data_IF_536115877153
#
_entry.id   IF_536115877153
#
_cell.length_a   1.000
_cell.length_b   1.000
_cell.length_c   1.000
_cell.angle_alpha   90.00
_cell.angle_beta   90.00
_cell.angle_gamma   90.00
#
_symmetry.space_group_name_H-M   'P 1'
#
loop_
_entity.id
_entity.type
_entity.pdbx_description
1 polymer ?
#
# COMPACT_ATOMS: atom_id res chain seq x y z
N UNK A 1 -3.67 10.53 21.28
CA UNK A 1 -3.44 9.49 22.79
C UNK A 1 -2.30 9.06 22.59
N UNK A 2 -1.74 8.15 21.39
CA UNK A 2 -0.53 6.97 21.16
C UNK A 2 0.79 7.74 21.19
N UNK A 3 0.63 8.58 20.09
CA UNK A 3 1.77 9.65 19.41
C UNK A 3 2.49 10.37 21.07
N UNK A 4 1.87 10.65 21.52
CA UNK A 4 2.38 11.38 23.17
C UNK A 4 2.59 10.27 24.06
N UNK A 5 2.12 8.83 24.30
CA UNK A 5 2.27 8.11 25.50
C UNK A 5 3.60 7.63 24.53
N UNK A 6 4.08 7.57 23.19
CA UNK A 6 5.25 6.73 22.68
C UNK A 6 6.42 7.15 22.42
N UNK A 7 5.91 8.62 22.01
CA UNK A 7 7.24 9.39 21.25
C UNK A 7 7.00 9.14 20.17
N UNK A 8 6.12 8.71 19.48
CA UNK A 8 6.17 8.68 18.48
C UNK A 8 5.58 9.74 17.18
N UNK A 9 5.61 10.06 16.33
CA UNK A 9 5.30 10.95 15.55
C UNK A 9 3.74 10.87 15.33
N UNK A 10 2.46 11.26 15.36
CA UNK A 10 0.82 10.85 15.08
C UNK A 10 1.42 10.42 13.27
N UNK A 11 2.29 11.21 12.44
CA UNK A 11 2.60 10.81 10.91
C UNK A 11 3.22 9.52 10.68
N UNK A 12 3.83 8.84 11.55
CA UNK A 12 4.52 7.57 11.43
C UNK A 12 3.62 6.29 12.20
N UNK A 13 2.27 6.68 13.13
CA UNK A 13 1.38 5.72 13.40
C UNK A 13 0.48 5.75 12.17
N UNK A 14 0.29 7.13 11.49
CA UNK A 14 -0.53 6.63 10.52
C UNK A 14 0.02 6.19 8.62
N UNK A 15 1.15 6.56 8.96
CA UNK A 15 1.44 5.66 7.81
C UNK A 15 1.01 4.10 7.95
N UNK A 16 2.20 3.39 9.59
CA UNK A 16 1.97 1.79 9.80
C UNK A 16 0.42 1.58 9.71
N UNK A 17 -0.82 2.94 9.99
CA UNK A 17 -2.04 2.28 10.06
C UNK A 17 -2.46 2.06 8.92
N UNK A 18 -1.85 2.74 7.72
CA UNK A 18 -2.64 2.62 6.61
C UNK A 18 -1.73 1.23 5.80
N UNK A 19 -0.54 0.92 6.16
CA UNK A 19 0.65 -0.27 5.67
C UNK A 19 -0.39 -1.42 6.39
N UNK A 20 -0.80 -1.18 7.11
CA UNK A 20 -2.03 -2.14 8.14
C UNK A 20 -3.15 -2.70 7.47
N UNK A 21 -3.70 -2.07 6.78
CA UNK A 21 -5.14 -1.90 6.50
C UNK A 21 -4.20 -1.88 4.70
N UNK A 22 -3.56 -2.34 4.12
CA UNK A 22 -2.83 -2.47 3.06
C UNK A 22 -2.95 -3.99 2.87
N UNK A 23 -2.34 -4.53 4.41
CA UNK A 23 -1.82 -5.86 4.17
C UNK A 23 -3.02 -6.71 4.85
N UNK A 24 -3.99 -6.20 4.93
CA UNK A 24 -5.47 -7.02 4.89
C UNK A 24 -6.09 -7.69 3.79
N UNK A 25 -5.46 -6.83 2.29
CA UNK A 25 -5.16 -7.54 0.59
C UNK A 25 -4.73 -8.76 0.62
N UNK A 26 -4.95 -9.99 0.44
CA UNK A 26 -4.15 -11.20 0.22
C UNK A 26 -2.96 -10.86 -0.88
N UNK A 27 -1.66 -11.24 -0.41
CA UNK A 27 -0.58 -11.18 -1.26
C UNK A 27 0.13 -9.59 -0.77
N UNK A 28 -0.44 -8.66 -0.50
CA UNK A 28 0.13 -7.65 0.67
C UNK A 28 1.03 -7.90 1.52
N UNK A 29 2.18 -8.33 2.14
CA UNK A 29 3.05 -7.10 2.78
C UNK A 29 3.65 -6.42 3.13
N UNK A 30 4.50 -6.17 4.43
CA UNK A 30 5.13 -4.92 4.42
C UNK A 30 5.61 -4.51 3.14
N UNK A 31 7.14 -5.18 2.96
CA UNK A 31 7.73 -4.71 1.24
C UNK A 31 6.61 -4.52 0.04
N UNK A 32 5.42 -4.80 0.44
CA UNK A 32 4.77 -4.33 -0.81
C UNK A 32 3.68 -3.28 -0.32
N UNK A 33 3.60 -3.18 0.73
CA UNK A 33 3.02 -1.88 1.77
C UNK A 33 3.65 -0.43 1.34
N UNK A 34 4.98 -1.33 1.67
CA UNK A 34 5.60 0.02 1.36
C UNK A 34 5.94 0.42 -0.37
N UNK A 35 6.15 -0.32 -1.16
CA UNK A 35 6.01 -0.25 -2.59
C UNK A 35 4.92 0.43 -3.52
N UNK A 36 3.58 0.04 -2.42
CA UNK A 36 2.44 0.81 -2.84
C UNK A 36 2.47 2.38 -2.74
N UNK A 37 2.78 2.84 -0.98
CA UNK A 37 3.10 3.75 -0.66
C UNK A 37 3.98 5.08 -1.72
N UNK A 38 5.22 3.97 -2.18
CA UNK A 38 6.30 4.24 -2.36
C UNK A 38 5.13 4.88 -4.28
N UNK A 39 4.85 4.03 -4.82
CA UNK A 39 4.10 4.19 -5.93
C UNK A 39 2.80 5.41 -5.75
N UNK A 40 2.60 5.97 -4.60
CA UNK A 40 1.77 6.96 -4.55
C UNK A 40 0.21 6.45 -3.73
N UNK A 41 0.06 5.31 -3.64
CA UNK A 41 -1.05 4.52 -2.82
C UNK A 41 -0.95 4.21 -1.73
N UNK A 42 -1.55 4.85 -1.00
CA UNK A 42 -1.28 4.92 0.22
C UNK A 42 -2.62 3.97 0.89
N UNK A 43 -3.56 4.20 0.77
CA UNK A 43 -4.87 3.78 1.30
C UNK A 43 -5.46 2.57 0.32
N UNK A 44 -6.04 2.17 1.31
CA UNK A 44 -7.08 0.55 0.65
C UNK A 44 -8.41 1.55 -0.42
N UNK A 45 -8.55 2.55 -0.03
CA UNK A 45 -9.33 3.41 -1.02
C UNK A 45 -8.91 4.06 -2.49
N UNK A 46 -7.63 4.52 -2.31
CA UNK A 46 -7.04 4.78 -3.38
C UNK A 46 -6.66 3.68 -4.24
N UNK A 47 -5.95 2.94 -3.81
CA UNK A 47 -6.19 1.09 -4.79
C UNK A 47 -7.00 0.55 -5.04
N UNK A 48 -8.23 0.87 -4.72
CA UNK A 48 -9.60 0.59 -5.35
C UNK A 48 -9.60 1.33 -6.85
N UNK A 49 -9.25 2.77 -6.75
CA UNK A 49 -9.36 3.39 -7.97
C UNK A 49 -8.38 3.52 -8.98
N UNK A 50 -7.56 2.99 -8.87
CA UNK A 50 -6.15 3.02 -9.19
C UNK A 50 -6.44 2.20 -11.14
N UNK A 51 -5.73 2.72 -12.09
CA UNK A 51 -5.58 1.87 -13.44
C UNK A 51 -4.53 0.46 -12.53
N UNK A 52 -4.85 -0.65 -13.35
CA UNK A 52 -4.04 -1.26 -12.96
C UNK A 52 -2.76 -1.66 -13.81
N UNK A 53 -2.87 -1.01 -15.33
CA UNK A 53 -1.41 -0.54 -15.60
C UNK A 53 -0.67 0.25 -15.67
N UNK A 54 -1.10 1.58 -15.27
CA UNK A 54 -0.54 2.85 -14.96
C UNK A 54 0.23 2.16 -13.65
N UNK A 55 -0.67 1.48 -12.64
CA UNK A 55 -0.11 1.28 -11.24
C UNK A 55 1.32 -0.24 -11.30
N UNK A 56 0.97 -1.02 -12.21
CA UNK A 56 2.43 -1.77 -12.63
C UNK A 56 3.46 -0.98 -13.39
N UNK A 57 3.08 -0.14 -13.56
CA UNK A 57 4.33 0.64 -15.01
C UNK A 57 4.94 1.50 -13.74
N UNK A 58 4.41 2.26 -12.99
CA UNK A 58 4.82 3.42 -11.49
C UNK A 58 5.70 2.31 -10.59
N UNK A 59 4.77 1.11 -10.67
CA UNK A 59 5.44 -0.04 -9.19
C UNK A 59 6.74 -0.32 -9.97
N UNK A 60 7.20 -0.87 -10.81
CA UNK A 60 8.72 -1.34 -11.98
C UNK A 60 9.52 -0.03 -11.54
N UNK A 61 8.98 1.40 -12.41
CA UNK A 61 9.60 2.33 -11.90
C UNK A 61 10.32 2.70 -11.12
N UNK A 62 9.94 3.19 -9.72
CA UNK A 62 9.93 3.02 -8.44
C UNK A 62 10.77 1.99 -7.66
N UNK A 63 10.49 0.45 -8.11
CA UNK A 63 11.16 -0.47 -7.40
C UNK A 63 12.95 -0.73 -8.33
N UNK A 64 13.20 -0.12 -9.39
CA UNK A 64 13.91 0.70 -10.27
C UNK A 64 14.69 1.50 -9.74
N UNK A 65 13.96 2.69 -8.79
CA UNK A 65 15.18 3.40 -8.46
C UNK A 65 15.30 2.60 -6.80
N UNK A 66 14.31 2.53 -6.31
CA UNK A 66 14.43 2.51 -4.48
C UNK A 66 14.83 1.02 -4.39
N UNK A 67 14.51 0.49 -5.23
CA UNK A 67 15.03 -1.54 -4.63
C UNK A 67 14.12 -1.70 -3.36
N UNK A 68 12.88 -1.24 -3.37
CA UNK A 68 12.38 -1.78 -1.88
C UNK A 68 11.50 -3.39 -2.22
N UNK A 69 11.66 -3.73 -3.43
CA UNK A 69 11.33 -5.32 -3.26
C UNK A 69 12.62 -6.08 -4.18
N UNK A 70 12.56 -7.56 -3.61
CA UNK A 70 13.80 -8.37 -4.20
C UNK A 70 12.74 -9.29 -5.60
N UNK A 71 11.75 -9.22 -5.57
CA UNK A 71 11.26 -9.53 -6.38
C UNK A 71 9.35 -8.78 -6.29
N UNK A 72 9.36 -8.45 -7.86
CA UNK A 72 8.58 -7.00 -8.49
C UNK A 72 7.26 -8.09 -8.55
N UNK A 73 5.74 -7.61 -8.30
CA UNK A 73 4.90 -8.68 -8.25
C UNK A 73 4.31 -8.69 -9.78
N UNK A 74 3.82 -9.33 -10.27
CA UNK A 74 3.40 -9.62 -11.32
C UNK A 74 2.04 -8.75 -11.49
N UNK A 75 1.84 -8.29 -13.00
CA UNK A 75 1.05 -7.84 -13.40
C UNK A 75 -0.38 -7.89 -12.35
N UNK A 76 -0.87 -8.98 -13.19
CA UNK A 76 -1.69 -10.28 -12.72
C UNK A 76 -2.33 -9.66 -10.69
N UNK A 77 -0.94 -9.72 -10.39
CA UNK A 77 -1.19 -9.95 -9.01
C UNK A 77 -1.57 -8.29 -8.38
N UNK A 78 -1.17 -7.13 -9.15
CA UNK A 78 -1.22 -6.05 -8.84
C UNK A 78 -3.12 -5.86 -9.54
N UNK A 79 -3.47 -6.07 -10.60
CA UNK A 79 -4.71 -5.81 -10.77
C UNK A 79 -5.68 -7.13 -9.95
N UNK A 80 -5.72 -8.28 -9.20
CA UNK A 80 -5.53 -8.60 -8.38
C UNK A 80 -6.10 -8.32 -6.88
N UNK A 81 -4.92 -7.24 -6.34
CA UNK A 81 -4.87 -6.18 -5.17
C UNK A 81 -6.15 -5.09 -5.53
N UNK A 82 -5.91 -4.38 -7.03
CA UNK A 82 -7.30 -3.76 -7.05
C UNK A 82 -8.85 -4.11 -6.63
N UNK A 83 -8.70 -5.51 -7.12
CA UNK A 83 -9.86 -6.35 -7.35
C UNK A 83 -10.47 -6.09 -6.01
N UNK A 84 -9.67 -6.79 -5.15
CA UNK A 84 -9.43 -7.31 -3.45
C UNK A 84 -10.10 -5.58 -2.71
N UNK A 85 -8.89 -4.38 -2.83
CA UNK A 85 -9.25 -3.47 -2.76
C UNK A 85 -11.12 -3.02 -2.60
N UNK A 86 -11.49 -3.10 -3.78
CA UNK A 86 -13.05 -2.83 -4.39
C UNK A 86 -13.86 -3.07 -3.73
N UNK A 87 -13.49 -4.82 -2.76
CA UNK A 87 -14.74 -5.28 -1.98
C UNK A 87 -14.03 -5.30 -0.66
N UNK A 88 -13.24 -4.72 -0.40
CA UNK A 88 -13.02 -4.66 0.89
C UNK A 88 -13.60 -3.38 2.06
N UNK A 89 -14.36 -3.49 2.64
CA UNK A 89 -14.72 -2.92 3.81
C UNK A 89 -13.75 -1.78 4.25
N UNK A 90 -13.81 -0.02 4.46
CA UNK A 90 -12.92 0.47 5.23
C UNK A 90 -13.10 0.41 6.21
N UNK A 91 -11.70 0.18 6.59
CA UNK A 91 -11.48 -0.08 8.31
C UNK A 91 -11.03 1.34 8.93
N UNK A 92 -10.65 2.02 8.14
CA UNK A 92 -9.77 3.01 8.96
C UNK A 92 -10.94 4.66 8.20
N UNK A 93 -11.29 5.12 9.53
CA UNK A 93 -11.81 6.21 9.53
C UNK A 93 -10.46 7.58 10.14
N UNK A 94 -10.68 8.96 9.25
CA UNK A 94 -9.25 9.74 10.06
C UNK A 94 -10.16 11.09 10.37
#
# INVERSE_FOLDING_TARGET
>A
ELAKKTDILEETILTWVNHADLMRIKGIGGEYSELLEAAGVDTVPELSKRNGDNLYEKIVEVNGAKKLVRKLPAKKQVLNWIEQAKKLPRAIQY
#
